data_IF_780740352772
#
_entry.id   IF_780740352772
#
_cell.length_a   1.000
_cell.length_b   1.000
_cell.length_c   1.000
_cell.angle_alpha   90.00
_cell.angle_beta   90.00
_cell.angle_gamma   90.00
#
_symmetry.space_group_name_H-M   'P 1'
#
loop_
_entity.id
_entity.type
_entity.pdbx_description
1 polymer ?
#
# COMPACT_ATOMS: atom_id res chain seq x y z
N UNK A 1 9.00 -1.74 22.00
CA UNK A 1 8.36 -3.27 21.82
C UNK A 1 7.81 -4.27 20.66
N UNK A 2 8.37 -4.59 19.93
CA UNK A 2 7.56 -5.92 19.05
C UNK A 2 7.35 -7.14 19.32
N UNK A 3 6.18 -7.79 19.21
CA UNK A 3 6.09 -9.31 19.58
C UNK A 3 5.34 -9.96 18.27
N UNK A 4 5.71 -11.15 17.64
CA UNK A 4 5.06 -11.66 16.78
C UNK A 4 5.03 -13.31 17.63
N UNK A 5 3.55 -13.88 17.08
CA UNK A 5 3.05 -14.93 17.35
C UNK A 5 1.61 -15.15 17.25
N UNK A 6 1.23 -16.81 16.94
CA UNK A 6 -0.25 -17.17 17.27
C UNK A 6 -1.33 -16.87 18.63
N UNK A 7 -2.25 -16.32 18.13
CA UNK A 7 -2.91 -15.48 19.18
C UNK A 7 -4.14 -16.76 18.63
N UNK A 8 -5.51 -16.24 19.52
CA UNK A 8 -6.76 -16.55 19.43
C UNK A 8 -7.10 -15.18 20.11
N UNK A 9 -8.06 -15.15 19.04
CA UNK A 9 -9.36 -13.56 18.95
C UNK A 9 -10.18 -13.93 19.38
N UNK A 10 -11.05 -13.17 19.79
CA UNK A 10 -12.74 -12.97 19.99
C UNK A 10 -12.77 -11.61 19.41
N UNK A 11 -13.88 -11.53 19.02
CA UNK A 11 -14.55 -10.04 18.06
C UNK A 11 -15.37 -9.89 18.53
N UNK A 12 -15.11 -8.79 19.95
CA UNK A 12 -16.51 -8.29 20.51
C UNK A 12 -17.65 -7.17 19.54
N UNK A 13 -16.69 -6.73 18.55
CA UNK A 13 -17.63 -6.10 17.41
C UNK A 13 -17.07 -5.72 16.02
N UNK A 14 -17.91 -5.87 15.13
CA UNK A 14 -17.83 -5.77 13.60
C UNK A 14 -18.32 -4.19 13.16
N UNK A 15 -17.44 -3.26 12.55
CA UNK A 15 -17.63 -1.96 12.35
C UNK A 15 -18.13 -2.05 10.53
N UNK A 16 -18.30 -1.43 9.99
CA UNK A 16 -18.24 -1.13 8.52
C UNK A 16 -17.40 0.17 8.65
N UNK A 17 -17.11 0.62 7.42
CA UNK A 17 -16.35 1.60 7.31
C UNK A 17 -16.88 3.00 7.17
N UNK A 18 -18.17 3.18 7.02
CA UNK A 18 -18.95 4.41 7.09
C UNK A 18 -19.51 4.35 8.84
N UNK A 19 -19.71 3.49 9.57
CA UNK A 19 -19.86 3.16 11.21
C UNK A 19 -18.87 3.78 11.67
N UNK A 20 -17.47 3.53 11.45
CA UNK A 20 -16.44 3.85 12.32
C UNK A 20 -16.06 5.15 11.31
N UNK A 21 -16.64 5.69 10.15
CA UNK A 21 -16.40 6.79 9.95
C UNK A 21 -17.14 8.56 10.80
N UNK A 22 -18.41 7.72 10.99
CA UNK A 22 -19.09 8.62 11.55
C UNK A 22 -19.05 8.89 13.24
N UNK A 23 -18.09 7.60 13.79
CA UNK A 23 -17.63 7.74 14.99
C UNK A 23 -16.98 8.86 15.33
N UNK A 24 -15.73 8.61 14.15
CA UNK A 24 -14.36 9.40 13.80
C UNK A 24 -14.74 11.09 13.90
N UNK A 25 -16.01 11.01 13.32
CA UNK A 25 -16.44 12.21 12.72
C UNK A 25 -17.61 13.08 13.95
N UNK A 26 -17.59 12.12 15.01
CA UNK A 26 -18.24 13.00 16.48
C UNK A 26 -19.43 11.97 16.93
N UNK A 27 -20.12 11.21 16.08
CA UNK A 27 -21.01 10.74 16.59
C UNK A 27 -20.94 9.80 17.67
N UNK A 28 -21.37 9.09 18.96
CA UNK A 28 -21.63 8.30 19.72
C UNK A 28 -21.88 7.06 18.98
N UNK A 29 -20.66 6.15 19.85
CA UNK A 29 -20.75 4.68 19.30
C UNK A 29 -20.60 3.73 19.99
N UNK A 30 -20.44 2.21 19.94
CA UNK A 30 -19.49 1.15 20.87
C UNK A 30 -17.88 1.49 20.36
N UNK A 31 -17.21 1.54 21.39
CA UNK A 31 -15.49 0.93 21.31
C UNK A 31 -15.23 3.05 20.85
N UNK A 32 -16.01 3.93 20.92
CA UNK A 32 -15.90 5.29 20.53
C UNK A 32 -14.03 5.51 20.60
N UNK A 33 -13.95 5.89 21.81
CA UNK A 33 -12.65 6.19 22.54
C UNK A 33 -11.71 5.01 21.76
N UNK A 34 -11.62 3.86 21.65
CA UNK A 34 -11.00 3.11 21.36
C UNK A 34 -10.30 3.86 19.62
N UNK A 35 -11.54 3.81 19.05
CA UNK A 35 -11.61 4.14 17.41
C UNK A 35 -10.91 5.17 17.30
N UNK A 36 -11.08 6.28 18.28
CA UNK A 36 -10.31 7.76 18.04
C UNK A 36 -8.85 7.92 18.55
N UNK A 37 -8.88 7.08 19.62
CA UNK A 37 -6.84 6.44 20.33
C UNK A 37 -6.31 5.71 18.37
N UNK A 38 -7.10 5.33 18.08
CA UNK A 38 -6.53 4.40 16.72
C UNK A 38 -6.43 5.27 15.40
N UNK A 39 -7.40 5.71 15.34
CA UNK A 39 -7.26 6.98 14.19
C UNK A 39 -5.81 8.46 14.84
N UNK A 40 -6.21 8.71 15.64
CA UNK A 40 -4.82 9.46 16.11
C UNK A 40 -3.09 9.18 15.71
N UNK A 41 -3.59 7.78 15.89
CA UNK A 41 -2.11 6.84 15.66
C UNK A 41 -1.94 6.54 14.60
N UNK A 42 -3.19 6.49 13.67
CA UNK A 42 -2.97 6.33 11.87
C UNK A 42 -2.64 7.83 11.50
N UNK A 43 -2.93 9.06 12.06
CA UNK A 43 -2.72 10.60 11.56
C UNK A 43 -1.11 10.58 11.56
N UNK A 44 -0.64 9.97 13.25
CA UNK A 44 0.60 10.32 13.36
C UNK A 44 1.87 9.22 12.39
N UNK A 45 0.96 8.47 12.17
CA UNK A 45 2.18 7.69 11.58
C UNK A 45 2.10 7.78 9.70
N UNK A 46 1.19 8.23 9.44
CA UNK A 46 0.61 8.97 7.86
C UNK A 46 1.34 10.19 7.80
N UNK A 47 1.57 10.81 8.61
CA UNK A 47 1.91 12.17 8.79
C UNK A 47 3.73 11.62 8.66
N UNK A 48 4.59 10.87 9.62
CA UNK A 48 5.52 10.84 9.30
C UNK A 48 5.78 10.25 8.15
N UNK A 49 5.15 9.14 7.57
CA UNK A 49 5.68 8.48 6.57
C UNK A 49 5.67 9.28 5.39
N UNK A 50 4.21 10.21 4.85
CA UNK A 50 4.42 11.22 4.42
C UNK A 50 6.03 12.64 4.02
N UNK A 51 6.60 12.67 5.41
CA UNK A 51 7.56 13.12 5.84
C UNK A 51 8.78 12.45 5.19
N UNK A 52 8.88 11.40 5.34
CA UNK A 52 9.86 10.67 4.95
C UNK A 52 9.73 10.52 3.42
N UNK A 53 8.64 11.04 2.52
CA UNK A 53 9.04 11.10 1.21
C UNK A 53 8.03 9.57 0.61
N UNK A 54 7.15 9.45 1.22
CA UNK A 54 6.30 8.53 1.05
C UNK A 54 5.26 9.56 -0.48
N UNK A 55 4.94 9.04 -1.29
CA UNK A 55 3.78 9.69 -1.93
C UNK A 55 2.24 9.56 -1.66
N UNK A 56 1.62 10.70 -2.16
CA UNK A 56 0.19 10.96 -1.51
C UNK A 56 -0.69 10.60 -2.64
N UNK A 57 -0.77 9.35 -3.08
CA UNK A 57 -1.86 9.27 -4.24
C UNK A 57 -3.01 9.08 -3.66
N UNK A 58 -4.08 9.85 -3.77
CA UNK A 58 -5.37 9.45 -3.47
C UNK A 58 -6.26 9.03 -4.56
N UNK A 59 -6.42 7.17 -4.34
CA UNK A 59 -7.51 6.98 -5.45
C UNK A 59 -8.92 6.64 -5.08
N UNK A 60 -9.59 7.11 -6.37
CA UNK A 60 -10.69 7.13 -6.45
C UNK A 60 -11.10 5.47 -7.03
N UNK A 61 -12.48 4.62 -6.25
CA UNK A 61 -12.92 3.76 -6.90
C UNK A 61 -14.09 3.71 -7.33
N UNK A 62 -14.30 3.91 -8.19
CA UNK A 62 -15.93 3.54 -8.97
C UNK A 62 -16.12 1.77 -9.22
N UNK A 63 -17.26 2.22 -8.12
CA UNK A 63 -18.29 1.09 -8.21
C UNK A 63 -19.63 1.00 -8.71
N UNK A 64 -20.09 0.06 -9.13
CA UNK A 64 -21.51 -0.38 -9.79
C UNK A 64 -22.51 -0.93 -8.74
N UNK A 65 -23.28 0.19 -8.23
CA UNK A 65 -24.43 -0.41 -7.39
C UNK A 65 -25.30 -1.16 -8.96
N UNK A 66 -25.80 -2.19 -8.03
CA UNK A 66 -26.72 -3.48 -8.79
C UNK A 66 -27.72 -3.45 -8.46
N UNK A 67 -28.78 -3.03 -9.62
CA UNK A 67 -30.22 -3.48 -9.16
C UNK A 67 -30.75 -5.15 -9.08
N UNK A 68 -32.26 -5.46 -8.51
CA UNK A 68 -32.69 -6.47 -7.99
C UNK A 68 -32.31 -7.63 -8.64
N UNK A 69 -32.00 -7.05 -10.34
CA UNK A 69 -32.02 -8.26 -11.42
C UNK A 69 -30.40 -8.22 -11.70
N UNK A 70 -29.68 -7.77 -10.91
CA UNK A 70 -27.82 -7.48 -11.33
C UNK A 70 -27.21 -7.00 -12.00
N UNK A 71 -27.68 -6.24 -12.36
CA UNK A 71 -27.41 -4.90 -13.63
C UNK A 71 -27.17 -3.83 -13.49
N UNK A 72 -26.42 -3.20 -13.59
CA UNK A 72 -25.34 -1.46 -13.10
C UNK A 72 -26.77 -1.09 -13.57
N UNK A 73 -27.07 -0.19 -12.10
CA UNK A 73 -28.29 0.96 -12.16
C UNK A 73 -27.47 2.27 -12.04
N UNK A 74 -25.98 2.46 -11.26
CA UNK A 74 -25.48 3.20 -10.71
C UNK A 74 -23.69 3.17 -10.67
N UNK A 75 -23.64 4.58 -10.62
CA UNK A 75 -21.73 4.60 -10.58
C UNK A 75 -21.41 5.50 -9.16
N UNK A 76 -21.11 4.81 -8.26
CA UNK A 76 -21.02 5.24 -7.39
C UNK A 76 -19.57 5.50 -7.01
N UNK A 77 -19.01 7.23 -7.02
CA UNK A 77 -17.15 7.19 -6.51
C UNK A 77 -17.01 7.02 -5.46
N UNK A 78 -16.42 5.95 -4.59
CA UNK A 78 -15.82 5.37 -3.73
C UNK A 78 -14.44 6.51 -2.91
N UNK A 79 -14.81 7.62 -1.94
CA UNK A 79 -13.55 7.89 -1.81
C UNK A 79 -13.27 7.40 -0.15
N UNK A 80 -11.78 7.59 0.00
CA UNK A 80 -11.09 7.01 0.99
C UNK A 80 -11.35 7.72 2.07
N UNK A 81 -11.94 7.66 3.02
CA UNK A 81 -11.88 8.38 4.44
C UNK A 81 -11.16 8.21 5.32
N UNK A 82 -11.03 8.75 6.08
CA UNK A 82 -10.33 8.18 7.47
C UNK A 82 -10.28 7.14 7.97
N UNK A 83 -11.71 6.74 8.36
CA UNK A 83 -11.75 5.22 8.80
C UNK A 83 -11.34 4.26 7.66
N UNK A 84 -10.76 4.45 6.31
CA UNK A 84 -9.63 3.64 5.36
C UNK A 84 -8.39 4.07 5.46
N UNK A 85 -8.08 4.92 6.04
CA UNK A 85 -6.67 5.28 6.30
C UNK A 85 -6.41 5.12 7.20
N UNK A 86 -7.03 4.71 8.49
CA UNK A 86 -6.60 4.17 9.39
C UNK A 86 -6.43 2.51 9.62
N UNK A 87 -7.01 1.48 8.89
CA UNK A 87 -6.71 0.52 8.33
C UNK A 87 -5.44 0.37 7.88
N UNK A 88 -5.50 1.35 6.42
CA UNK A 88 -4.72 1.34 5.87
C UNK A 88 -3.05 1.57 6.86
N UNK A 89 -3.06 2.21 7.08
CA UNK A 89 -1.31 2.64 8.09
C UNK A 89 -1.23 2.02 8.82
N UNK A 90 -2.08 1.14 9.55
CA UNK A 90 -1.81 -0.15 10.55
C UNK A 90 -2.03 -1.52 9.87
N UNK A 91 -2.12 -1.37 8.49
CA UNK A 91 -1.55 -2.65 7.49
C UNK A 91 -0.39 -2.63 7.46
N UNK A 92 -0.36 -1.08 6.32
CA UNK A 92 1.39 -0.92 6.40
C UNK A 92 2.08 -1.25 7.38
N UNK A 93 2.00 -0.66 9.16
CA UNK A 93 2.97 -0.87 10.17
C UNK A 93 3.24 -2.20 10.05
N UNK A 94 2.31 -3.30 9.80
CA UNK A 94 2.71 -4.49 10.24
C UNK A 94 2.98 -5.59 9.15
N UNK A 95 3.31 -4.50 8.25
CA UNK A 95 3.64 -5.56 6.93
C UNK A 95 5.19 -5.26 6.93
N UNK A 96 5.50 -3.46 7.26
CA UNK A 96 6.75 -2.96 7.36
C UNK A 96 7.63 -3.77 8.76
N UNK A 97 6.50 -4.14 9.85
CA UNK A 97 7.74 -4.66 10.73
C UNK A 97 7.82 -6.04 11.16
N UNK A 98 7.42 -6.85 10.12
CA UNK A 98 7.44 -8.17 10.02
C UNK A 98 8.61 -8.32 8.52
N UNK A 99 8.51 -7.66 7.36
CA UNK A 99 9.56 -7.48 6.96
C UNK A 99 10.82 -6.82 6.84
N UNK A 100 10.83 -5.96 8.14
CA UNK A 100 12.00 -5.59 8.85
C UNK A 100 12.76 -6.56 10.02
N UNK A 101 11.81 -7.55 10.50
CA UNK A 101 12.42 -8.01 11.13
C UNK A 101 12.89 -9.18 10.50
N UNK A 102 12.54 -9.97 9.48
CA UNK A 102 12.61 -10.85 8.69
C UNK A 102 13.97 -10.50 8.17
N UNK A 103 14.21 -9.22 7.84
CA UNK A 103 15.62 -8.62 7.29
C UNK A 103 16.46 -8.53 8.06
N UNK A 104 16.54 -9.08 8.73
CA UNK A 104 17.79 -8.50 10.12
C UNK A 104 18.22 -10.11 10.05
N UNK A 105 19.50 -10.36 9.99
CA UNK A 105 20.39 -11.49 9.95
C UNK A 105 20.33 -11.55 11.76
N UNK A 106 20.38 -12.72 12.60
CA UNK A 106 20.81 -13.08 13.74
C UNK A 106 22.37 -13.00 13.19
N UNK A 107 23.27 -12.90 14.40
CA UNK A 107 24.07 -12.37 14.15
C UNK A 107 25.37 -14.07 13.99
N UNK A 108 25.76 -14.47 12.40
CA UNK A 108 26.55 -15.66 12.22
C UNK A 108 25.93 -15.94 11.41
N UNK A 109 24.24 -15.66 10.80
CA UNK A 109 23.43 -16.58 9.97
C UNK A 109 22.55 -15.25 9.16
N UNK A 110 22.86 -15.79 7.79
CA UNK A 110 22.10 -15.37 6.40
C UNK A 110 20.68 -15.05 6.89
N UNK A 111 20.60 -13.97 6.36
CA UNK A 111 19.10 -13.40 6.26
C UNK A 111 17.87 -14.21 5.70
N UNK A 112 16.74 -14.24 6.30
CA UNK A 112 15.69 -15.47 5.80
C UNK A 112 15.34 -15.33 4.50
N UNK A 113 15.42 -16.24 3.22
CA UNK A 113 14.62 -16.44 2.42
C UNK A 113 13.21 -15.12 2.42
N UNK A 114 13.12 -14.63 1.88
CA UNK A 114 11.88 -13.65 2.06
C UNK A 114 11.31 -13.29 0.68
N UNK A 115 10.14 -12.87 0.81
CA UNK A 115 8.99 -12.72 -0.73
C UNK A 115 8.94 -11.06 0.22
N UNK A 116 9.70 -9.59 -0.78
CA UNK A 116 9.59 -8.37 -0.38
C UNK A 116 8.78 -8.26 -1.44
N UNK A 117 7.71 -6.75 -1.41
CA UNK A 117 6.84 -6.34 -1.94
C UNK A 117 7.96 -5.07 -2.45
N UNK A 118 8.68 -5.44 -3.61
CA UNK A 118 9.85 -4.17 -4.30
C UNK A 118 8.38 -3.22 -5.22
N UNK A 119 9.06 -1.61 -4.97
CA UNK A 119 8.38 -0.48 -6.04
C UNK A 119 9.91 -0.05 -6.21
N UNK A 120 10.43 0.29 -7.38
CA UNK A 120 11.44 1.14 -7.79
C UNK A 120 11.14 2.20 -7.87
N UNK A 121 12.63 3.33 -8.18
CA UNK A 121 12.18 5.06 -8.22
C UNK A 121 11.80 5.09 -9.81
N UNK A 122 11.13 6.13 -9.56
CA UNK A 122 10.52 6.37 -11.06
C UNK A 122 11.56 6.15 -12.59
N UNK A 123 11.33 5.82 -13.06
CA UNK A 123 11.98 5.56 -14.57
C UNK A 123 12.34 7.55 -14.98
N UNK A 124 13.68 8.06 -15.36
CA UNK A 124 13.92 9.22 -15.46
C UNK A 124 13.42 9.39 -16.77
N UNK A 125 13.24 8.76 -18.07
CA UNK A 125 12.76 9.00 -19.66
C UNK A 125 11.12 9.47 -19.37
N UNK A 126 10.31 8.53 -18.34
CA UNK A 126 8.78 8.60 -18.25
C UNK A 126 8.76 10.15 -17.50
N UNK A 127 9.73 10.23 -16.44
CA UNK A 127 9.60 11.01 -15.78
C UNK A 127 9.72 13.08 -16.84
N UNK A 128 10.57 12.31 -17.51
CA UNK A 128 10.84 13.98 -18.44
C UNK A 128 9.82 14.16 -19.59
N UNK A 129 8.85 13.17 -19.82
CA UNK A 129 7.23 12.79 -20.95
C UNK A 129 6.22 13.44 -19.78
N UNK A 130 6.56 13.40 -18.47
CA UNK A 130 5.64 13.29 -17.66
C UNK A 130 5.97 15.45 -17.42
N UNK A 131 7.17 15.28 -17.24
CA UNK A 131 7.30 16.66 -17.29
C UNK A 131 6.65 18.07 -18.20
N UNK A 132 6.98 17.27 -19.50
CA UNK A 132 6.66 18.18 -20.83
C UNK A 132 5.08 18.21 -20.46
N UNK A 133 4.40 17.31 -20.16
CA UNK A 133 2.78 17.00 -19.99
C UNK A 133 2.07 18.16 -19.20
N UNK A 134 2.80 18.17 -17.93
CA UNK A 134 2.25 19.34 -16.97
C UNK A 134 3.15 20.61 -17.56
N UNK A 135 3.34 21.09 -18.17
CA UNK A 135 3.55 22.24 -18.50
C UNK A 135 2.98 22.81 -19.25
N UNK A 136 1.71 22.28 -20.45
CA UNK A 136 0.67 22.49 -20.83
C UNK A 136 0.02 22.84 -19.76
N UNK A 137 0.01 22.32 -18.90
CA UNK A 137 -1.15 22.69 -17.33
C UNK A 137 -0.71 24.10 -16.96
N UNK A 138 0.59 24.71 -17.68
CA UNK A 138 1.25 25.60 -16.80
C UNK A 138 2.13 25.32 -15.56
N UNK A 139 1.83 24.10 -15.14
CA UNK A 139 3.11 23.66 -13.91
C UNK A 139 4.60 23.71 -14.53
N UNK A 140 5.07 23.88 -13.53
CA UNK A 140 6.68 23.59 -13.80
C UNK A 140 7.02 22.70 -12.37
N UNK A 141 7.83 20.97 -12.41
CA UNK A 141 7.98 20.58 -11.70
C UNK A 141 9.53 19.96 -11.92
N UNK A 142 10.55 20.20 -10.99
CA UNK A 142 11.59 19.72 -10.90
C UNK A 142 12.01 17.87 -10.60
N UNK A 143 12.05 17.27 -11.68
CA UNK A 143 11.86 15.81 -11.46
C UNK A 143 13.07 14.96 -11.71
N UNK A 144 14.54 15.71 -11.96
CA UNK A 144 15.66 15.25 -12.00
C UNK A 144 15.92 14.34 -10.64
N UNK A 145 15.93 15.05 -9.89
CA UNK A 145 16.44 14.37 -8.24
C UNK A 145 15.52 13.00 -8.21
N UNK A 146 15.63 12.19 -7.74
CA UNK A 146 15.03 10.87 -8.12
C UNK A 146 14.93 11.13 -6.17
N UNK A 147 15.24 11.68 -5.16
CA UNK A 147 14.82 12.18 -3.72
C UNK A 147 14.00 13.04 -3.52
N UNK A 148 14.02 14.09 -4.66
CA UNK A 148 12.65 15.09 -4.70
C UNK A 148 12.14 14.66 -5.04
N UNK A 149 11.78 13.84 -6.67
CA UNK A 149 10.42 13.56 -6.86
C UNK A 149 9.42 13.41 -6.21
N UNK A 150 9.09 12.42 -5.31
CA UNK A 150 7.80 12.45 -4.37
C UNK A 150 7.64 13.38 -3.49
N UNK A 151 8.52 14.40 -3.14
CA UNK A 151 8.05 15.62 -2.32
C UNK A 151 7.33 16.75 -3.26
N UNK A 152 8.16 16.83 -4.55
CA UNK A 152 7.86 17.43 -5.93
C UNK A 152 6.01 17.65 -6.26
N UNK A 153 6.03 16.17 -6.63
CA UNK A 153 4.95 15.72 -6.91
C UNK A 153 3.38 15.78 -5.45
N UNK A 154 4.05 15.97 -4.53
CA UNK A 154 2.97 15.54 -3.49
C UNK A 154 2.86 17.22 -3.63
N UNK A 155 3.56 17.86 -3.77
CA UNK A 155 3.53 19.71 -3.87
C UNK A 155 2.45 19.59 -4.70
N UNK A 156 2.81 19.38 -5.82
CA UNK A 156 1.87 19.33 -7.40
C UNK A 156 0.45 19.04 -6.90
N UNK A 157 0.61 18.22 -6.23
CA UNK A 157 -0.77 17.45 -6.69
C UNK A 157 -1.88 18.34 -5.22
N UNK A 158 -1.27 18.28 -4.06
CA UNK A 158 -1.27 19.39 -3.14
C UNK A 158 -1.95 20.89 -3.30
N UNK A 159 -1.00 21.57 -4.64
CA UNK A 159 -1.64 22.73 -5.41
C UNK A 159 -2.77 22.62 -6.29
N UNK A 160 -2.96 21.70 -7.13
CA UNK A 160 -3.87 21.26 -8.03
C UNK A 160 -5.01 20.64 -7.79
N UNK A 161 -5.28 20.40 -6.40
CA UNK A 161 -6.35 19.36 -5.49
C UNK A 161 -7.76 20.11 -6.06
N UNK A 162 -8.09 20.83 -6.01
CA UNK A 162 -9.11 21.98 -6.81
C UNK A 162 -9.33 22.19 -8.25
N UNK A 163 -8.62 21.29 -9.09
CA UNK A 163 -8.64 22.09 -10.14
C UNK A 163 -8.96 20.91 -10.81
N UNK A 164 -9.57 20.69 -12.64
CA UNK A 164 -9.85 20.21 -12.69
C UNK A 164 -9.23 18.63 -13.92
N UNK A 165 -7.85 19.36 -13.68
CA UNK A 165 -6.96 18.32 -13.94
C UNK A 165 -6.47 17.85 -13.10
N UNK A 166 -6.13 17.63 -11.89
CA UNK A 166 -5.94 16.83 -10.82
C UNK A 166 -6.36 15.43 -10.98
N UNK A 167 -7.39 14.65 -11.37
CA UNK A 167 -7.14 13.22 -11.11
C UNK A 167 -6.61 12.64 -12.74
N UNK A 168 -6.17 13.54 -14.00
CA UNK A 168 -5.34 13.21 -14.98
C UNK A 168 -4.22 13.46 -14.62
N UNK A 169 -3.69 14.66 -14.01
CA UNK A 169 -2.10 14.45 -13.44
C UNK A 169 -2.20 13.62 -12.89
N UNK A 170 -2.76 13.02 -11.55
CA UNK A 170 -2.53 12.15 -10.77
C UNK A 170 -2.52 10.98 -11.57
N UNK A 171 -3.03 10.61 -12.54
CA UNK A 171 -3.00 9.14 -13.45
C UNK A 171 -2.12 9.04 -14.14
N UNK A 172 -1.65 10.31 -14.63
CA UNK A 172 -0.70 10.53 -15.73
C UNK A 172 1.12 9.77 -14.35
N UNK A 173 1.22 11.18 -13.50
CA UNK A 173 1.90 10.62 -12.42
C UNK A 173 2.23 9.12 -12.11
N UNK A 174 1.24 8.61 -12.00
CA UNK A 174 0.98 7.13 -11.55
C UNK A 174 1.55 6.16 -12.91
N UNK A 175 1.47 6.46 -13.85
CA UNK A 175 1.75 5.51 -14.94
C UNK A 175 2.98 5.83 -15.27
N UNK A 176 3.62 6.94 -14.79
CA UNK A 176 5.41 7.21 -15.08
C UNK A 176 5.98 6.44 -13.87
N UNK A 177 5.32 5.80 -12.73
CA UNK A 177 6.08 5.18 -11.88
C UNK A 177 6.04 3.99 -12.00
N UNK A 178 7.24 3.39 -12.12
CA UNK A 178 7.67 1.90 -11.97
C UNK A 178 6.55 1.04 -11.20
N UNK A 179 6.20 -0.31 -11.58
CA UNK A 179 5.11 -1.53 -11.25
C UNK A 179 5.95 -1.93 -9.93
N UNK A 180 5.40 -2.25 -9.09
CA UNK A 180 5.50 -2.61 -7.95
C UNK A 180 5.56 -4.48 -8.26
N UNK A 181 6.23 -5.01 -7.85
CA UNK A 181 6.44 -6.67 -7.96
C UNK A 181 6.79 -7.19 -6.42
N UNK A 182 6.82 -8.27 -7.07
CA UNK A 182 7.35 -9.15 -5.56
C UNK A 182 8.21 -10.19 -5.78
N UNK A 183 9.47 -10.05 -5.12
CA UNK A 183 11.21 -10.12 -5.62
C UNK A 183 11.63 -10.73 -3.97
N UNK A 184 12.87 -11.68 -4.46
CA UNK A 184 13.33 -11.88 -3.20
C UNK A 184 14.77 -11.51 -2.78
N UNK A 185 15.29 -10.03 -3.66
CA UNK A 185 15.98 -9.43 -3.40
C UNK A 185 14.92 -7.91 -3.12
N UNK A 186 15.51 -7.07 -1.98
CA UNK A 186 15.05 -6.04 -1.07
C UNK A 186 15.99 -4.68 -1.93
N UNK A 187 14.68 -3.92 -2.52
CA UNK A 187 15.43 -2.98 -3.31
C UNK A 187 14.68 -1.81 -2.51
N UNK A 188 13.64 -1.99 -1.80
CA UNK A 188 13.05 -0.99 -1.00
C UNK A 188 11.39 -0.79 -1.47
N UNK A 189 10.94 -0.02 -1.50
CA UNK A 189 9.18 0.32 -1.71
C UNK A 189 9.47 2.23 -2.08
N UNK A 190 9.46 2.80 -3.15
CA UNK A 190 9.94 3.78 -3.64
C UNK A 190 8.53 4.68 -2.83
N UNK A 191 7.04 4.52 -3.38
CA UNK A 191 6.01 5.26 -3.00
C UNK A 191 5.78 5.12 -1.77
N UNK A 192 6.19 4.18 -0.92
CA UNK A 192 6.05 4.33 0.59
C UNK A 192 6.88 4.89 1.41
N UNK A 193 8.21 4.49 0.38
CA UNK A 193 9.35 5.59 1.52
C UNK A 193 9.82 4.12 2.37
N UNK A 194 9.47 3.19 2.30
CA UNK A 194 9.57 2.10 2.84
C UNK A 194 11.47 1.46 2.50
N UNK A 195 12.19 0.96 3.49
CA UNK A 195 13.01 0.28 3.14
C UNK A 195 13.20 -1.60 3.11
N UNK A 196 12.12 -1.67 3.85
CA UNK A 196 12.02 -3.14 3.98
C UNK A 196 10.35 -2.85 3.81
N UNK A 197 9.66 -4.16 2.71
CA UNK A 197 8.48 -4.08 2.71
C UNK A 197 7.77 -5.58 1.93
N UNK A 198 6.62 -5.80 2.70
CA UNK A 198 6.46 -7.03 2.58
C UNK A 198 5.09 -6.93 2.38
N UNK A 199 4.49 -8.08 2.02
CA UNK A 199 2.72 -8.42 2.10
C UNK A 199 2.37 -9.25 3.15
N UNK A 200 2.04 -9.10 4.39
CA UNK A 200 1.32 -10.53 5.17
C UNK A 200 -0.19 -9.79 5.50
N UNK A 201 -0.77 -9.06 5.45
CA UNK A 201 -1.83 -8.56 6.57
C UNK A 201 -3.30 -9.14 5.67
N UNK A 202 -3.11 -9.75 4.19
CA UNK A 202 -4.33 -10.51 3.47
C UNK A 202 -4.52 -11.26 2.64
N UNK A 203 -4.41 -12.63 4.11
CA UNK A 203 -3.92 -13.86 3.46
C UNK A 203 -5.12 -14.36 2.38
N UNK A 204 -5.92 -14.18 2.53
CA UNK A 204 -7.44 -14.39 1.94
C UNK A 204 -7.24 -13.95 0.06
N UNK A 205 -6.56 -12.48 0.29
CA UNK A 205 -6.24 -12.40 -1.60
C UNK A 205 -5.15 -12.51 -2.12
N UNK A 206 -4.33 -12.62 -1.32
CA UNK A 206 -2.87 -12.52 -1.46
C UNK A 206 -1.96 -13.80 -1.14
N UNK A 207 -1.45 -14.46 -1.95
CA UNK A 207 -0.20 -16.06 -1.98
C UNK A 207 0.91 -15.33 -0.83
N UNK A 208 1.71 -14.36 -1.36
CA UNK A 208 2.60 -13.53 -0.47
C UNK A 208 1.89 -14.03 1.13
N UNK A 209 1.09 -12.72 1.25
CA UNK A 209 0.47 -12.99 2.64
C UNK A 209 0.33 -14.21 3.27
N UNK A 210 -0.18 -15.39 2.48
CA UNK A 210 0.44 -17.05 3.10
C UNK A 210 1.91 -17.06 3.13
N UNK A 211 2.69 -16.99 2.21
CA UNK A 211 3.99 -17.59 2.57
C UNK A 211 4.48 -17.08 3.64
N UNK A 212 4.22 -15.71 3.70
CA UNK A 212 5.18 -14.83 4.70
C UNK A 212 5.21 -14.84 5.68
N UNK A 213 3.95 -15.35 6.76
CA UNK A 213 3.62 -15.93 7.40
C UNK A 213 4.27 -17.20 8.40
N UNK A 214 4.34 -18.26 7.17
CA UNK A 214 4.65 -19.29 7.34
C UNK A 214 6.42 -18.78 7.87
N UNK A 215 7.24 -18.39 7.11
CA UNK A 215 8.11 -18.31 6.99
C UNK A 215 8.55 -17.51 8.35
N UNK A 216 8.37 -16.37 8.59
CA UNK A 216 8.06 -15.87 9.69
C UNK A 216 7.71 -16.91 11.33
N UNK A 217 6.65 -17.75 10.89
CA UNK A 217 6.51 -19.16 11.79
C UNK A 217 7.87 -19.99 11.70
N UNK A 218 8.35 -19.91 10.77
CA UNK A 218 9.65 -20.98 10.83
C UNK A 218 10.83 -20.56 11.47
N UNK A 219 10.82 -18.64 11.61
CA UNK A 219 11.96 -18.33 12.29
C UNK A 219 11.77 -18.05 13.81
N UNK A 220 10.85 -18.15 14.21
CA UNK A 220 9.94 -18.22 15.66
C UNK A 220 10.51 -19.37 16.82
N UNK A 221 10.47 -20.51 15.58
CA UNK A 221 10.33 -21.82 16.42
C UNK A 221 11.34 -23.06 15.57
N UNK A 222 11.50 -22.67 14.19
CA UNK A 222 12.53 -23.99 13.95
C UNK A 222 13.91 -23.60 13.94
N UNK A 223 14.24 -22.48 13.20
CA UNK A 223 14.91 -21.84 12.80
C UNK A 223 15.45 -22.26 11.37
N UNK A 224 14.64 -22.98 10.96
CA UNK A 224 14.79 -23.90 9.70
C UNK A 224 13.78 -23.52 8.06
N UNK A 225 14.72 -23.13 7.33
CA UNK A 225 13.99 -22.92 5.98
C UNK A 225 13.82 -23.67 5.21
N UNK A 226 12.52 -23.71 5.11
CA UNK A 226 11.94 -24.88 4.26
C UNK A 226 11.88 -24.34 2.79
N UNK A 227 11.66 -22.84 2.28
CA UNK A 227 11.76 -21.84 1.22
C UNK A 227 13.28 -21.78 0.96
N UNK A 228 13.55 -22.44 -0.15
CA UNK A 228 15.39 -22.17 -0.58
C UNK A 228 14.71 -21.90 -1.77
N UNK A 229 15.26 -22.28 -3.02
CA UNK A 229 15.09 -21.48 -4.56
C UNK A 229 13.83 -21.14 -4.99
N UNK A 230 12.97 -21.76 -4.27
CA UNK A 230 11.68 -22.43 -5.37
C UNK A 230 10.94 -20.36 -4.79
N UNK A 231 11.32 -19.66 -3.73
CA UNK A 231 10.80 -18.32 -3.65
C UNK A 231 10.83 -17.72 -5.05
N UNK A 232 11.70 -17.20 -5.75
CA UNK A 232 12.17 -16.82 -7.19
C UNK A 232 11.24 -17.30 -8.36
N UNK A 233 10.98 -18.28 -8.21
CA UNK A 233 9.67 -18.50 -9.07
C UNK A 233 7.88 -18.31 -8.38
N UNK A 234 8.28 -18.26 -7.12
CA UNK A 234 6.83 -17.95 -6.58
C UNK A 234 6.57 -16.77 -6.60
N UNK A 235 7.32 -15.78 -6.11
CA UNK A 235 7.67 -14.36 -6.86
C UNK A 235 7.27 -13.82 -8.10
N UNK A 236 7.66 -14.10 -8.91
CA UNK A 236 7.56 -14.15 -10.89
C UNK A 236 6.22 -14.79 -10.86
N UNK A 237 5.64 -15.64 -10.46
CA UNK A 237 3.82 -16.28 -10.67
C UNK A 237 3.01 -15.77 -10.01
N UNK A 238 3.35 -15.50 -8.86
CA UNK A 238 2.36 -13.98 -8.47
C UNK A 238 2.37 -12.77 -8.78
N UNK A 239 3.54 -12.43 -9.28
CA UNK A 239 3.20 -10.85 -9.41
C UNK A 239 2.83 -11.14 -11.33
N UNK A 240 3.19 -12.03 -12.41
CA UNK A 240 2.23 -12.06 -12.99
C UNK A 240 0.82 -12.38 -12.99
N UNK A 241 0.24 -13.31 -12.08
CA UNK A 241 -1.02 -13.40 -11.31
C UNK A 241 -1.97 -11.52 -11.07
N UNK A 242 -0.80 -10.99 -10.66
CA UNK A 242 -1.61 -9.92 -10.20
C UNK A 242 -2.04 -8.63 -11.42
N UNK A 243 -0.51 -9.16 -12.20
CA UNK A 243 -1.01 -8.22 -13.64
C UNK A 243 -1.86 -8.41 -14.66
N UNK A 244 -2.39 -10.10 -14.64
CA UNK A 244 -3.65 -10.45 -15.40
C UNK A 244 -5.04 -10.04 -14.16
N UNK A 245 -4.92 -10.25 -13.21
CA UNK A 245 -5.94 -10.04 -12.42
C UNK A 245 -6.51 -8.00 -13.25
N UNK A 246 -5.47 -7.47 -12.51
CA UNK A 246 -5.34 -5.84 -13.00
C UNK A 246 -5.84 -5.24 -14.04
N UNK A 247 -4.89 -6.50 -15.34
CA UNK A 247 -5.98 -6.69 -16.92
C UNK A 247 -7.34 -6.71 -17.18
N UNK A 248 -7.84 -7.71 -16.50
CA UNK A 248 -8.89 -8.42 -16.53
C UNK A 248 -10.19 -7.48 -15.92
N UNK A 249 -9.81 -6.73 -14.41
CA UNK A 249 -10.47 -6.05 -13.89
C UNK A 249 -10.58 -4.72 -14.58
N UNK A 250 -9.56 -4.25 -15.51
CA UNK A 250 -9.53 -2.65 -16.53
C UNK A 250 -10.74 -3.01 -17.55
N UNK A 251 -10.30 -3.95 -18.27
CA UNK A 251 -11.51 -4.81 -18.94
C UNK A 251 -12.68 -5.03 -18.77
N UNK A 252 -13.13 -5.29 -17.91
CA UNK A 252 -14.79 -5.11 -17.37
C UNK A 252 -14.97 -3.56 -16.64
N UNK A 253 -14.50 -3.16 -16.21
CA UNK A 253 -14.83 -1.53 -16.50
C UNK A 253 -14.61 -0.27 -17.79
#
# INVERSE_FOLDING_TARGET
NQWFGKTVIHSDRRFSYEEAQEIIEGKEGDFKKEILILDKIAKILRKARLKHGALNIESEEMRFRLNDVGNPSEVVIKTSKDAHKLIEEFMLLANRKVATFLSKPEKGRDPFPMIYRVHDSPDPGKMDVFSVFIEKFGHKIDLHDTKSIAKNLNALFEEIREENEYSLVQSMAIRSMAKASYETENIGHYGLAFKHYSHFTSPIRRYADLVVPRILQEELTSKQHKYGGELKAICSRISKNERKASEAEREST
#
